data_IF_728674312331
#
_entry.id   IF_728674312331
#
_cell.length_a   1.000
_cell.length_b   1.000
_cell.length_c   1.000
_cell.angle_alpha   90.00
_cell.angle_beta   90.00
_cell.angle_gamma   90.00
#
_symmetry.space_group_name_H-M   'P 1'
#
loop_
_entity.id
_entity.type
_entity.pdbx_description
1 polymer ?
#
# COMPACT_ATOMS: atom_id res chain seq x y z
N UNK A 1 -2.11 -9.42 -0.17
CA UNK A 1 -3.12 -8.19 -0.40
C UNK A 1 -2.80 -7.33 -1.21
N UNK A 2 -3.99 -6.35 -2.22
CA UNK A 2 -3.33 -5.53 -3.22
C UNK A 2 -4.41 -3.92 -2.57
N UNK A 3 -3.67 -3.09 -2.64
CA UNK A 3 -3.99 -1.87 -2.35
C UNK A 3 -3.39 -0.98 -3.54
N UNK A 4 -4.43 -0.04 -3.71
CA UNK A 4 -4.70 1.35 -4.85
C UNK A 4 -4.58 2.49 -4.49
N UNK A 5 -3.94 3.25 -4.95
CA UNK A 5 -3.82 4.87 -4.39
C UNK A 5 -3.65 5.87 -6.18
N UNK A 6 -4.45 6.90 -5.96
CA UNK A 6 -4.04 7.83 -6.42
C UNK A 6 -3.96 9.06 -5.83
N UNK A 7 -2.17 9.14 -6.10
CA UNK A 7 -1.31 9.99 -5.36
C UNK A 7 -0.21 10.57 -6.18
N UNK A 8 0.05 12.24 -6.51
CA UNK A 8 0.83 12.49 -6.64
C UNK A 8 2.66 11.69 -6.26
N UNK A 9 2.35 10.76 -5.05
CA UNK A 9 3.75 10.87 -4.26
C UNK A 9 2.94 9.79 -3.22
N UNK A 10 3.43 8.60 -3.18
CA UNK A 10 3.77 7.46 -2.26
C UNK A 10 4.25 8.03 -1.33
N UNK A 11 3.52 8.34 -0.29
CA UNK A 11 4.18 8.50 1.44
C UNK A 11 4.54 7.56 1.65
N UNK A 12 5.18 7.30 2.85
CA UNK A 12 5.82 6.18 3.64
C UNK A 12 4.79 5.96 4.38
N UNK A 13 3.96 6.58 4.95
CA UNK A 13 2.61 6.02 5.58
C UNK A 13 1.98 4.96 4.91
N UNK A 14 1.86 5.20 3.40
CA UNK A 14 1.05 3.92 2.84
C UNK A 14 1.95 2.46 2.44
N UNK A 15 3.52 2.81 2.90
CA UNK A 15 3.86 1.79 3.12
C UNK A 15 3.62 0.93 4.88
N UNK A 16 3.85 1.77 5.70
CA UNK A 16 3.23 1.20 6.56
C UNK A 16 2.01 1.24 6.84
N UNK A 17 0.58 1.39 6.48
CA UNK A 17 -0.21 1.00 6.37
C UNK A 17 -0.12 -0.57 5.46
N UNK A 18 0.27 -0.91 4.69
CA UNK A 18 0.35 -2.32 3.83
C UNK A 18 0.83 -2.89 5.05
N UNK A 19 1.83 -2.96 5.16
CA UNK A 19 2.67 -4.06 6.17
C UNK A 19 1.68 -4.16 7.63
N UNK A 20 0.61 -3.27 8.56
CA UNK A 20 -0.08 -3.75 9.16
C UNK A 20 -0.56 -4.52 8.76
N UNK A 21 -1.89 -4.16 7.85
CA UNK A 21 -2.66 -5.13 7.22
C UNK A 21 -2.09 -6.74 6.86
N UNK A 22 -0.70 -6.72 5.89
CA UNK A 22 -0.37 -8.16 6.18
C UNK A 22 0.27 -9.07 7.46
N UNK A 23 0.70 -7.97 8.39
CA UNK A 23 0.77 -8.64 9.96
C UNK A 23 -0.68 -8.92 10.74
N UNK A 24 -1.37 -8.34 10.33
CA UNK A 24 -2.87 -8.59 10.46
C UNK A 24 -3.61 -9.92 10.02
N UNK A 25 -3.55 -9.91 8.80
CA UNK A 25 -3.78 -10.88 7.80
C UNK A 25 -2.94 -12.18 7.76
N UNK A 26 -1.62 -12.28 8.42
CA UNK A 26 -1.09 -13.22 8.64
C UNK A 26 -0.41 -13.07 6.94
N UNK A 27 -0.20 -12.26 6.51
CA UNK A 27 0.20 -12.46 5.13
C UNK A 27 1.95 -11.85 4.54
N UNK A 28 2.42 -12.63 3.63
CA UNK A 28 3.90 -12.45 3.58
C UNK A 28 3.92 -11.01 2.69
N UNK A 29 3.08 -11.38 1.81
CA UNK A 29 3.30 -10.74 0.45
C UNK A 29 2.02 -9.61 0.42
N UNK A 30 2.08 -8.42 -0.33
CA UNK A 30 1.30 -7.37 -0.39
C UNK A 30 1.52 -6.54 -1.90
N UNK A 31 1.17 -5.79 -2.40
CA UNK A 31 0.82 -5.02 -3.59
C UNK A 31 0.32 -3.52 -3.49
N UNK A 32 1.31 -2.78 -3.26
CA UNK A 32 1.17 -1.19 -3.83
C UNK A 32 0.98 -0.36 -5.22
N UNK A 33 -0.29 -0.11 -5.33
CA UNK A 33 -0.40 0.19 -6.55
C UNK A 33 -0.94 1.73 -6.71
N UNK A 34 0.04 2.41 -7.65
CA UNK A 34 -0.13 4.01 -7.12
C UNK A 34 -0.14 4.55 -9.06
N UNK A 35 -1.61 4.69 -9.45
CA UNK A 35 -1.93 5.35 -10.83
C UNK A 35 -1.24 6.87 -10.92
N UNK A 36 -1.25 7.62 -10.32
CA UNK A 36 -0.96 8.94 -10.16
C UNK A 36 -1.63 9.51 -10.25
N UNK A 37 -1.86 11.01 -10.10
CA UNK A 37 -2.78 12.11 -10.59
C UNK A 37 -1.73 12.47 -11.83
N UNK A 38 -2.18 12.88 -12.72
CA UNK A 38 -2.27 13.97 -13.76
C UNK A 38 -1.90 15.38 -13.38
#
# INVERSE_FOLDING_TARGET
>A
MVEIKEVSLIATAFYAQLQNYLRCANLELGLLINFGTS
#
